data_IF_040018804255
#
_entry.id   IF_040018804255
#
_cell.length_a   1.000
_cell.length_b   1.000
_cell.length_c   1.000
_cell.angle_alpha   90.00
_cell.angle_beta   90.00
_cell.angle_gamma   90.00
#
_symmetry.space_group_name_H-M   'P 1'
#
loop_
_entity.id
_entity.type
_entity.pdbx_description
1 polymer ?
#
# COMPACT_ATOMS: atom_id res chain seq x y z
N UNK A 1 13.21 19.52 -4.40
CA UNK A 1 13.88 17.61 -4.49
C UNK A 1 12.76 16.90 -4.92
N UNK A 2 13.06 15.77 -5.49
CA UNK A 2 11.98 14.86 -5.46
C UNK A 2 11.69 13.49 -4.43
N UNK A 3 11.28 13.44 -3.58
CA UNK A 3 10.67 12.84 -2.36
C UNK A 3 10.97 11.74 -2.88
N UNK A 4 11.51 10.74 -3.54
CA UNK A 4 11.77 9.34 -4.09
C UNK A 4 13.68 9.50 -3.74
N UNK A 5 14.25 10.70 -3.99
CA UNK A 5 15.64 10.88 -3.72
C UNK A 5 15.83 10.43 -2.12
N UNK A 6 15.23 10.72 -1.55
CA UNK A 6 15.13 10.98 -0.12
C UNK A 6 15.31 9.26 0.75
N UNK A 7 14.22 8.27 0.03
CA UNK A 7 14.32 7.18 0.09
C UNK A 7 16.04 6.37 -0.17
N UNK A 8 16.80 6.77 -0.97
CA UNK A 8 18.51 6.33 -1.10
C UNK A 8 19.08 6.46 0.34
N UNK A 9 18.60 7.15 1.37
CA UNK A 9 19.03 7.82 2.66
C UNK A 9 18.42 6.85 3.78
N UNK A 10 17.23 5.61 3.60
CA UNK A 10 17.38 5.12 4.32
C UNK A 10 17.70 3.40 4.36
N UNK A 11 18.88 3.74 2.93
CA UNK A 11 19.81 2.24 2.76
C UNK A 11 21.35 2.27 3.24
N UNK A 12 21.53 1.44 3.50
CA UNK A 12 22.65 1.53 3.94
C UNK A 12 24.21 2.22 3.36
N UNK A 13 24.65 2.71 2.98
CA UNK A 13 25.40 4.01 2.61
C UNK A 13 26.62 2.95 2.35
N UNK A 14 27.08 2.36 0.90
CA UNK A 14 28.26 1.92 1.15
C UNK A 14 29.15 2.79 0.71
N UNK A 15 30.84 2.30 1.35
CA UNK A 15 31.82 3.21 1.25
C UNK A 15 32.31 3.56 0.13
N UNK A 16 32.03 4.83 -0.25
CA UNK A 16 32.77 5.89 -1.36
C UNK A 16 33.86 5.78 -1.33
N UNK A 17 34.77 4.96 -1.63
CA UNK A 17 36.32 5.42 -1.93
C UNK A 17 36.81 6.18 -3.54
N UNK A 18 36.93 7.09 -3.25
CA UNK A 18 37.37 8.26 -4.27
C UNK A 18 38.27 9.25 -3.66
N UNK A 19 39.10 9.73 -4.11
CA UNK A 19 40.38 10.57 -3.77
C UNK A 19 39.42 12.12 -4.34
N UNK A 20 38.33 12.25 -4.46
CA UNK A 20 37.62 13.44 -4.43
C UNK A 20 37.63 13.90 -3.41
N UNK A 21 37.81 15.10 -3.03
CA UNK A 21 37.62 15.73 -2.54
C UNK A 21 36.26 16.24 -1.62
N UNK A 22 35.17 16.15 -0.61
CA UNK A 22 33.63 16.22 -0.53
C UNK A 22 33.54 17.79 -0.77
N UNK A 23 33.21 17.83 -1.55
CA UNK A 23 33.04 19.39 -2.36
C UNK A 23 32.53 20.46 -0.75
N UNK A 24 32.65 21.34 0.02
CA UNK A 24 32.39 22.45 0.89
C UNK A 24 31.54 23.25 0.53
N UNK A 25 31.06 23.08 -0.78
CA UNK A 25 29.48 24.22 -1.15
C UNK A 25 28.85 24.25 -0.05
N UNK A 26 28.34 25.23 0.30
CA UNK A 26 27.35 25.74 1.32
C UNK A 26 25.66 25.14 0.57
N UNK A 27 25.52 25.04 -0.61
CA UNK A 27 24.27 24.20 -1.89
C UNK A 27 24.50 22.94 -1.43
N UNK A 28 25.51 22.25 -0.79
CA UNK A 28 25.46 20.92 -0.85
C UNK A 28 24.80 20.04 0.60
N UNK A 29 23.39 19.48 -0.42
CA UNK A 29 22.42 18.69 0.37
C UNK A 29 23.21 17.50 1.07
N UNK A 30 23.29 16.96 2.55
CA UNK A 30 23.79 15.94 3.09
C UNK A 30 22.61 15.57 3.79
N UNK A 31 22.89 14.45 4.25
CA UNK A 31 21.92 13.33 5.03
C UNK A 31 21.17 13.90 6.42
N UNK A 32 22.30 14.76 6.91
CA UNK A 32 21.95 15.53 8.20
C UNK A 32 20.45 16.79 7.24
N UNK A 33 20.89 17.51 6.47
CA UNK A 33 19.67 17.98 5.55
C UNK A 33 18.37 17.30 5.40
N UNK A 34 18.68 16.17 4.89
CA UNK A 34 17.36 14.96 4.62
C UNK A 34 16.80 14.98 5.74
N UNK A 35 17.46 14.54 6.72
CA UNK A 35 16.56 13.99 7.95
C UNK A 35 15.74 15.12 8.86
N UNK A 36 16.59 16.59 8.68
CA UNK A 36 15.77 17.77 9.17
C UNK A 36 14.72 18.09 8.44
N UNK A 37 14.75 17.52 6.66
CA UNK A 37 13.96 18.07 6.13
C UNK A 37 12.51 17.03 6.16
N UNK A 38 12.98 15.98 6.95
CA UNK A 38 12.21 15.17 6.95
C UNK A 38 11.30 15.46 8.55
N UNK A 39 11.87 15.66 9.45
CA UNK A 39 12.02 16.13 10.47
C UNK A 39 10.31 17.46 10.45
N UNK A 40 11.36 18.43 9.82
CA UNK A 40 10.20 19.07 9.52
C UNK A 40 8.81 18.76 9.10
N UNK A 41 8.99 18.27 8.10
CA UNK A 41 7.34 18.13 6.92
C UNK A 41 7.24 16.88 7.87
N UNK A 42 7.18 15.96 8.79
CA UNK A 42 6.68 15.26 9.44
C UNK A 42 5.16 16.13 11.06
N UNK A 43 6.24 17.51 11.26
CA UNK A 43 5.80 18.46 11.84
C UNK A 43 4.27 19.05 11.38
N UNK A 44 4.57 19.20 9.68
CA UNK A 44 3.28 19.95 9.11
C UNK A 44 2.65 19.54 8.25
N UNK A 45 2.91 18.10 7.93
CA UNK A 45 2.29 17.09 6.92
C UNK A 45 2.23 15.86 7.12
N UNK A 46 2.37 15.30 8.74
CA UNK A 46 2.63 13.91 9.04
C UNK A 46 1.65 13.31 8.28
N UNK A 47 0.16 13.21 7.81
CA UNK A 47 -0.30 12.08 7.10
C UNK A 47 0.00 11.81 5.67
N UNK A 48 0.97 12.74 5.02
CA UNK A 48 1.51 12.79 4.13
C UNK A 48 2.39 12.16 3.83
N UNK A 49 3.15 12.53 5.05
CA UNK A 49 4.72 11.93 5.10
C UNK A 49 4.49 10.60 5.33
N UNK A 50 3.27 9.90 6.15
CA UNK A 50 3.19 9.04 6.91
C UNK A 50 2.41 8.00 5.74
N UNK A 51 2.14 8.14 5.05
CA UNK A 51 1.39 7.77 3.96
C UNK A 51 2.73 7.41 2.64
N UNK A 52 3.22 8.51 2.62
CA UNK A 52 4.35 7.96 1.34
C UNK A 52 5.30 7.13 1.65
N UNK A 53 5.45 7.04 3.32
CA UNK A 53 6.72 6.18 3.81
C UNK A 53 6.20 4.65 4.11
N UNK A 54 4.77 4.76 4.34
CA UNK A 54 4.26 3.14 4.43
C UNK A 54 4.25 2.72 2.85
N UNK A 55 3.71 3.67 1.94
CA UNK A 55 3.75 2.94 0.50
C UNK A 55 5.15 2.72 0.01
N UNK A 56 6.00 3.14 0.33
CA UNK A 56 7.42 2.96 0.35
C UNK A 56 8.13 2.07 0.85
N UNK A 57 7.43 0.87 1.78
CA UNK A 57 7.60 0.17 2.74
C UNK A 57 8.73 0.00 3.77
N UNK A 58 9.38 1.64 3.81
CA UNK A 58 10.47 2.17 4.81
C UNK A 58 9.93 1.98 5.90
N UNK A 59 8.63 2.15 6.64
CA UNK A 59 7.96 2.22 7.90
C UNK A 59 6.58 1.76 8.05
N UNK A 60 6.32 0.09 8.41
CA UNK A 60 5.25 -0.53 8.97
C UNK A 60 4.42 0.82 10.10
N UNK A 61 5.00 1.03 10.59
CA UNK A 61 4.15 2.31 11.99
C UNK A 61 3.64 3.38 11.17
N UNK A 62 4.51 4.02 10.24
CA UNK A 62 3.74 4.62 9.17
C UNK A 62 2.43 4.40 8.52
N UNK A 63 2.88 3.11 7.59
CA UNK A 63 1.61 2.79 6.91
C UNK A 63 0.04 2.57 8.34
N UNK A 64 0.75 1.94 9.06
CA UNK A 64 -0.53 2.04 10.46
C UNK A 64 -0.93 3.57 10.41
N UNK A 65 -0.09 4.14 10.90
CA UNK A 65 -0.66 5.45 11.42
C UNK A 65 -1.75 6.11 9.75
N UNK A 66 -1.10 5.85 8.95
CA UNK A 66 -1.75 6.90 7.32
C UNK A 66 -3.46 5.91 7.86
N UNK A 67 -3.45 4.39 7.73
CA UNK A 67 -4.20 3.88 7.83
C UNK A 67 -5.00 4.16 8.49
N UNK A 68 -5.07 4.38 10.23
CA UNK A 68 -5.45 4.55 11.43
C UNK A 68 -6.28 6.54 10.91
N UNK A 69 -5.53 7.06 10.22
CA UNK A 69 -6.06 8.88 10.35
C UNK A 69 -6.71 8.30 9.32
N UNK A 70 -6.66 7.54 7.89
CA UNK A 70 -7.80 7.27 6.94
C UNK A 70 -9.80 7.05 7.58
N UNK A 71 -8.82 5.78 8.63
CA UNK A 71 -9.92 5.22 9.12
C UNK A 71 -11.07 6.76 10.50
N UNK A 72 -10.31 6.90 10.90
CA UNK A 72 -10.74 8.25 11.94
C UNK A 72 -11.30 9.40 10.58
N UNK A 73 -11.16 9.37 9.46
CA UNK A 73 -11.26 10.81 8.77
C UNK A 73 -12.94 9.92 8.14
N UNK A 74 -12.95 8.80 7.37
CA UNK A 74 -14.16 8.07 7.21
C UNK A 74 -14.81 8.16 8.22
N UNK A 75 -14.75 8.05 9.93
CA UNK A 75 -15.52 7.91 10.46
C UNK A 75 -16.77 9.24 10.94
N UNK A 76 -15.61 9.87 10.54
CA UNK A 76 -15.82 11.60 10.70
C UNK A 76 -16.82 12.09 9.45
N UNK A 77 -16.84 11.50 8.48
CA UNK A 77 -17.23 11.46 7.15
C UNK A 77 -18.44 11.15 6.49
N UNK A 78 -18.58 10.08 7.15
CA UNK A 78 -19.60 9.00 7.02
C UNK A 78 -20.90 9.42 7.39
N UNK A 79 -21.81 9.43 6.11
CA UNK A 79 -23.00 10.14 6.25
C UNK A 79 -23.98 8.95 7.35
N UNK A 80 -25.12 9.80 7.76
CA UNK A 80 -25.63 8.88 9.08
C UNK A 80 -26.28 7.64 8.30
N UNK A 81 -27.22 7.48 7.08
CA UNK A 81 -27.64 6.39 7.15
C UNK A 81 -26.55 5.04 6.77
N UNK A 82 -25.25 5.22 6.52
CA UNK A 82 -24.14 3.79 6.41
C UNK A 82 -23.64 4.30 8.22
N UNK A 83 -23.77 5.06 8.44
CA UNK A 83 -23.68 4.41 10.51
C UNK A 83 -24.65 3.87 10.65
N UNK A 84 -25.84 4.07 10.29
CA UNK A 84 -27.55 3.47 10.81
C UNK A 84 -26.97 1.60 10.65
N UNK A 85 -26.40 2.14 8.81
CA UNK A 85 -26.19 0.45 8.50
C UNK A 85 -25.56 -0.33 8.74
N UNK A 86 -24.43 -0.08 9.20
CA UNK A 86 -23.02 -0.68 9.61
C UNK A 86 -23.28 -0.70 11.50
N UNK A 87 -23.96 -0.17 12.05
CA UNK A 87 -24.71 -0.57 13.35
C UNK A 87 -23.18 -0.64 14.43
N UNK A 88 -23.02 -1.32 15.19
CA UNK A 88 -22.35 -2.10 15.93
C UNK A 88 -20.73 -2.04 15.27
N UNK A 89 -20.60 -2.81 13.91
CA UNK A 89 -19.43 -2.84 12.96
C UNK A 89 -18.92 -1.59 12.35
N UNK A 90 -19.73 -0.47 12.50
CA UNK A 90 -18.85 0.30 11.98
C UNK A 90 -17.89 0.85 12.41
N UNK A 91 -17.00 0.57 13.59
CA UNK A 91 -15.79 0.66 13.35
C UNK A 91 -14.99 -0.07 12.60
N UNK A 92 -14.97 -1.36 12.58
CA UNK A 92 -14.60 -2.14 11.66
C UNK A 92 -14.48 -1.70 10.38
N UNK A 93 -15.84 -1.64 9.72
CA UNK A 93 -16.32 -0.76 8.32
C UNK A 93 -15.57 0.36 8.32
N UNK A 94 -15.53 1.39 9.10
CA UNK A 94 -14.32 2.08 8.15
C UNK A 94 -12.84 1.79 8.28
N UNK A 95 -12.33 1.02 9.28
CA UNK A 95 -10.89 0.45 9.56
C UNK A 95 -10.87 -0.29 8.32
N UNK A 96 -11.46 -1.37 7.74
CA UNK A 96 -11.19 -2.10 6.53
C UNK A 96 -11.28 -1.35 5.10
N UNK A 97 -12.78 -0.21 5.26
CA UNK A 97 -12.00 0.90 3.75
C UNK A 97 -11.30 1.32 3.74
N UNK A 98 -10.56 1.90 5.52
CA UNK A 98 -8.84 2.83 5.02
C UNK A 98 -8.02 1.98 4.59
N UNK A 99 -8.10 0.47 5.20
CA UNK A 99 -6.93 -0.39 4.59
C UNK A 99 -7.12 -0.54 2.59
N UNK A 100 -8.27 -0.99 2.39
CA UNK A 100 -8.14 -0.85 0.70
C UNK A 100 -8.24 0.51 0.67
N UNK A 101 -8.59 1.84 0.68
CA UNK A 101 -8.05 2.80 0.21
C UNK A 101 -6.44 2.87 0.40
N UNK A 102 -6.06 2.70 1.26
CA UNK A 102 -4.50 2.95 1.41
C UNK A 102 -3.81 1.92 0.33
N UNK A 103 -4.65 0.12 0.63
CA UNK A 103 -3.41 -0.40 -0.31
C UNK A 103 -3.85 0.15 -2.15
N UNK A 104 -4.82 0.83 -2.12
CA UNK A 104 -4.82 1.07 -3.51
C UNK A 104 -4.12 2.32 -4.24
N UNK A 105 -4.15 3.30 -2.92
CA UNK A 105 -2.95 4.54 -2.80
C UNK A 105 -1.65 4.28 -3.22
N UNK A 106 -1.02 2.74 -2.77
CA UNK A 106 0.17 2.56 -2.46
C UNK A 106 0.54 1.30 -3.91
N UNK A 107 -0.54 0.94 -4.42
CA UNK A 107 -0.44 0.45 -5.96
C UNK A 107 0.38 1.04 -6.63
N UNK A 108 0.91 0.51 -7.55
CA UNK A 108 2.25 0.93 -8.59
C UNK A 108 1.87 -0.06 -9.85
N UNK A 109 2.57 0.30 -10.89
CA UNK A 109 2.48 -0.64 -12.02
C UNK A 109 3.71 -1.79 -11.83
N UNK A 110 4.23 -2.18 -10.47
CA UNK A 110 4.44 -3.05 -10.18
C UNK A 110 4.29 -3.34 -8.91
N UNK A 111 2.73 -3.58 -8.66
CA UNK A 111 2.66 -4.19 -7.48
C UNK A 111 1.27 -5.25 -8.43
N UNK A 112 2.09 -6.74 -8.35
CA UNK A 112 1.35 -7.61 -8.33
C UNK A 112 0.46 -8.44 -7.30
N UNK A 113 -0.72 -8.33 -7.08
CA UNK A 113 -1.56 -8.88 -6.03
C UNK A 113 -1.78 -10.42 -6.47
N UNK A 114 -1.66 -11.17 -5.28
CA UNK A 114 -1.82 -12.84 -5.49
C UNK A 114 -3.43 -12.50 -5.65
N UNK A 115 -4.07 -13.17 -7.11
CA UNK A 115 -5.49 -13.29 -7.42
C UNK A 115 -6.10 -13.89 -6.12
N UNK A 116 -6.99 -12.79 -5.75
CA UNK A 116 -7.90 -13.35 -4.53
C UNK A 116 -8.88 -14.97 -4.63
N UNK A 117 -9.02 -15.04 -6.40
CA UNK A 117 -9.90 -15.74 -6.82
C UNK A 117 -9.27 -17.44 -7.47
N UNK A 118 -7.93 -17.21 -7.71
CA UNK A 118 -6.93 -18.48 -7.74
C UNK A 118 -5.82 -18.67 -6.81
N UNK A 119 -5.77 -18.06 -5.74
CA UNK A 119 -4.75 -17.78 -4.78
C UNK A 119 -3.23 -17.78 -5.47
N UNK A 120 -2.77 -17.64 -6.89
CA UNK A 120 -1.68 -16.77 -7.41
C UNK A 120 -1.40 -18.49 -8.94
N UNK A 121 -2.42 -19.72 -8.81
CA UNK A 121 -2.32 -20.35 -9.52
C UNK A 121 -2.56 -20.64 -11.09
N UNK A 122 -3.27 -18.96 -10.71
CA UNK A 122 -3.64 -18.88 -12.57
C UNK A 122 -4.68 -20.24 -13.06
N UNK A 123 -5.30 -20.75 -12.37
CA UNK A 123 -6.80 -21.82 -12.94
C UNK A 123 -7.53 -21.83 -11.45
N UNK A 124 -9.39 -21.67 -11.51
CA UNK A 124 -9.98 -22.04 -10.68
C UNK A 124 -10.42 -23.09 -11.02
N UNK A 125 -10.44 -24.45 -9.99
CA UNK A 125 -11.35 -25.58 -10.38
C UNK A 125 -12.94 -25.61 -9.82
N UNK A 126 -13.67 -26.54 -10.44
CA UNK A 126 -14.65 -26.08 -9.85
C UNK A 126 -15.11 -27.76 -10.41
N UNK A 127 -15.83 -28.37 -9.62
CA UNK A 127 -16.50 -29.67 -9.71
C UNK A 127 -17.99 -29.55 -9.73
N UNK A 128 -18.39 -29.90 -10.83
CA UNK A 128 -20.13 -30.03 -11.19
C UNK A 128 -20.34 -31.48 -11.38
N UNK A 129 -21.72 -31.80 -10.88
CA UNK A 129 -22.70 -32.87 -11.34
C UNK A 129 -22.77 -32.65 -12.64
N UNK A 130 -22.31 -33.28 -13.59
CA UNK A 130 -22.50 -33.70 -14.87
C UNK A 130 -23.30 -34.89 -15.33
N UNK A 131 -24.46 -34.64 -15.84
CA UNK A 131 -25.43 -35.78 -16.29
C UNK A 131 -24.76 -36.52 -17.32
N UNK A 132 -24.07 -37.86 -17.21
CA UNK A 132 -23.24 -38.34 -18.23
C UNK A 132 -24.75 -38.92 -18.69
N UNK A 133 -25.29 -38.96 -19.63
CA UNK A 133 -26.30 -39.47 -20.60
C UNK A 133 -25.40 -40.60 -20.77
N UNK A 134 -26.18 -41.66 -20.83
CA UNK A 134 -25.33 -42.95 -21.43
C UNK A 134 -26.10 -43.43 -22.42
N UNK A 135 -25.53 -43.25 -23.43
CA UNK A 135 -25.61 -44.15 -24.70
C UNK A 135 -25.87 -43.25 -26.10
N UNK A 136 -25.17 -43.19 -27.04
CA UNK A 136 -25.42 -43.49 -28.64
C UNK A 136 -24.17 -44.02 -29.03
N UNK A 137 -24.31 -45.50 -29.37
CA UNK A 137 -23.52 -46.39 -29.95
C UNK A 137 -24.92 -47.35 -30.55
N UNK A 138 -25.02 -47.06 -31.99
CA UNK A 138 -25.94 -47.64 -32.92
C UNK A 138 -26.59 -46.88 -33.76
N UNK A 139 -25.81 -45.70 -35.10
CA UNK A 139 -26.38 -45.22 -35.94
C UNK A 139 -26.60 -46.39 -36.76
N UNK A 140 -27.44 -46.81 -36.90
CA UNK A 140 -27.36 -48.31 -38.12
C UNK A 140 -28.82 -49.12 -38.10
N UNK A 141 -29.97 -48.31 -38.51
CA UNK A 141 -30.96 -49.65 -38.73
C UNK A 141 -32.88 -48.69 -38.39
#
# INVERSE_FOLDING_TARGET
MKLESALKHFSPQGMHISDSVKGTSPDRLTGTDVMAAIGTTSSRARFGLAAFFGKTGISKSDEQLAVQALARHAMETAPKNVRRAAGCEFGWCMQVLAQFAFAEYSRSAATSVTCHTCKGSGLTSQYEDVIKHPGVFNSDG
#
